data_IF_419300360815
#
_entry.id   IF_419300360815
#
_cell.length_a   1.000
_cell.length_b   1.000
_cell.length_c   1.000
_cell.angle_alpha   90.00
_cell.angle_beta   90.00
_cell.angle_gamma   90.00
#
_symmetry.space_group_name_H-M   'P 1'
#
loop_
_entity.id
_entity.type
_entity.pdbx_description
1 polymer ?
#
# COMPACT_ATOMS: atom_id res chain seq x y z
N UNK A 1 2.78 14.65 14.37
CA UNK A 1 1.70 14.15 15.38
C UNK A 1 1.85 13.51 16.09
N UNK A 2 1.48 13.02 16.89
CA UNK A 2 1.74 11.67 17.82
C UNK A 2 0.92 11.09 18.44
N UNK A 3 1.43 9.37 18.59
CA UNK A 3 0.23 7.98 18.90
C UNK A 3 0.55 8.04 20.42
N UNK A 4 -0.42 7.44 21.07
CA UNK A 4 -0.63 7.48 22.51
C UNK A 4 -2.35 6.30 22.67
N UNK A 5 -2.12 5.69 22.89
CA UNK A 5 -2.99 4.15 23.66
C UNK A 5 -3.68 3.93 22.15
N UNK A 6 -2.65 3.64 21.31
CA UNK A 6 -3.30 3.54 19.69
C UNK A 6 -4.29 4.35 19.21
N UNK A 7 -3.80 5.53 19.57
CA UNK A 7 -4.65 6.85 19.17
C UNK A 7 -4.02 7.70 18.67
N UNK A 8 -4.53 8.98 18.17
CA UNK A 8 -4.17 10.43 18.07
C UNK A 8 -4.66 11.40 18.67
N UNK A 9 -4.24 11.84 19.55
CA UNK A 9 -4.52 13.08 20.60
C UNK A 9 -4.90 14.16 19.83
N UNK A 10 -5.94 14.90 20.13
CA UNK A 10 -6.08 16.16 19.69
C UNK A 10 -6.72 16.39 18.01
N UNK A 11 -7.30 15.41 17.11
CA UNK A 11 -7.96 14.77 16.39
C UNK A 11 -9.43 14.51 16.81
N UNK A 12 -10.16 14.49 16.20
CA UNK A 12 -11.46 13.94 15.97
C UNK A 12 -11.64 12.53 16.13
N UNK A 13 -12.56 12.09 16.75
CA UNK A 13 -12.01 10.20 17.13
C UNK A 13 -13.68 9.88 17.04
N UNK A 14 -14.17 9.18 15.98
CA UNK A 14 -15.87 7.81 16.27
C UNK A 14 -15.11 6.77 15.37
N UNK A 15 -15.51 5.75 16.37
CA UNK A 15 -15.47 4.33 16.15
C UNK A 15 -16.44 3.79 15.13
N UNK A 16 -15.84 3.41 13.93
CA UNK A 16 -16.29 2.32 12.93
C UNK A 16 -17.35 1.32 13.17
N UNK A 17 -18.26 0.84 13.16
CA UNK A 17 -18.79 -0.82 13.40
C UNK A 17 -18.32 -1.62 12.62
N UNK A 18 -17.82 -1.27 11.91
CA UNK A 18 -17.07 -2.17 10.76
C UNK A 18 -15.68 -2.61 11.06
N UNK A 19 -15.77 -2.94 12.39
CA UNK A 19 -13.87 -3.89 12.92
C UNK A 19 -14.18 -4.64 13.44
N UNK A 20 -12.86 -5.43 13.34
CA UNK A 20 -12.72 -6.90 13.46
C UNK A 20 -12.12 -6.55 15.04
N UNK A 21 -11.34 -7.80 15.46
CA UNK A 21 -11.34 -8.09 16.53
C UNK A 21 -9.87 -7.36 16.84
N UNK A 22 -9.72 -7.32 18.64
CA UNK A 22 -8.26 -6.28 19.21
C UNK A 22 -6.90 -7.17 18.45
N UNK A 23 -5.86 -6.56 17.84
CA UNK A 23 -4.51 -7.29 17.53
C UNK A 23 -4.23 -8.01 18.61
N UNK A 24 -3.63 -9.15 18.21
CA UNK A 24 -2.88 -9.86 19.16
C UNK A 24 -1.20 -9.18 19.23
N UNK A 25 -0.72 -8.86 17.42
CA UNK A 25 0.65 -8.66 17.55
C UNK A 25 0.27 -7.00 16.87
N UNK A 26 1.24 -5.85 17.17
CA UNK A 26 1.27 -4.51 16.24
C UNK A 26 1.44 -4.42 14.63
N UNK A 27 0.84 -3.69 14.04
CA UNK A 27 1.03 -3.85 12.79
C UNK A 27 2.11 -3.65 12.28
N UNK A 28 2.55 -4.44 11.10
CA UNK A 28 3.93 -3.84 10.89
C UNK A 28 3.61 -3.78 9.21
N UNK A 29 2.94 -3.35 8.43
CA UNK A 29 2.56 -2.58 7.15
C UNK A 29 1.18 -1.51 7.59
N UNK A 30 1.82 -0.29 6.74
CA UNK A 30 0.83 0.77 6.77
C UNK A 30 0.50 0.73 4.93
N UNK A 31 -1.07 0.67 5.01
CA UNK A 31 -1.75 0.60 3.56
C UNK A 31 -2.40 2.34 2.84
N UNK A 32 -2.03 2.59 2.36
CA UNK A 32 -2.62 3.89 1.46
C UNK A 32 -3.72 3.71 0.35
N UNK A 33 -4.27 4.43 0.49
CA UNK A 33 -5.83 4.31 0.12
C UNK A 33 -6.78 5.76 -0.80
N UNK A 34 -7.26 5.75 -1.78
CA UNK A 34 -7.88 6.72 -1.65
C UNK A 34 -9.73 6.32 -1.81
N UNK A 35 -10.67 7.14 -1.13
CA UNK A 35 -12.02 6.97 -0.64
C UNK A 35 -12.77 6.48 -1.87
N UNK A 36 -12.53 7.08 -2.75
CA UNK A 36 -13.62 7.24 -4.07
C UNK A 36 -14.47 8.54 -4.18
N UNK A 37 -14.41 9.45 -2.67
CA UNK A 37 -15.11 10.51 -2.75
C UNK A 37 -14.47 12.16 -2.89
N UNK A 38 -15.19 12.63 -2.86
CA UNK A 38 -14.74 14.28 -3.31
C UNK A 38 -15.09 15.03 -1.58
N UNK A 39 -16.03 14.43 -0.80
CA UNK A 39 -16.07 15.06 0.74
C UNK A 39 -15.68 14.06 1.17
N UNK A 40 -14.90 14.40 2.11
CA UNK A 40 -14.34 13.36 3.18
C UNK A 40 -15.22 13.46 4.93
N UNK A 41 -16.17 14.34 5.20
CA UNK A 41 -17.07 14.01 6.02
C UNK A 41 -17.91 13.06 5.72
N UNK A 42 -17.95 12.63 4.18
CA UNK A 42 -19.25 11.79 3.65
C UNK A 42 -18.11 10.13 3.54
N UNK A 43 -17.03 10.73 3.29
CA UNK A 43 -16.21 8.91 3.25
C UNK A 43 -16.06 8.46 4.16
N UNK A 44 -15.88 9.53 5.35
CA UNK A 44 -15.94 9.31 7.23
C UNK A 44 -17.11 8.45 7.02
N UNK A 45 -17.89 9.04 7.36
CA UNK A 45 -19.52 8.36 7.93
C UNK A 45 -19.73 7.14 6.95
N UNK A 46 -19.32 7.60 5.80
CA UNK A 46 -19.17 5.95 4.87
C UNK A 46 -18.78 5.01 5.81
N UNK A 47 -17.14 5.01 5.61
CA UNK A 47 -16.03 4.17 6.57
C UNK A 47 -16.28 3.75 8.09
N UNK A 48 -17.20 4.83 8.61
CA UNK A 48 -18.18 4.05 9.94
C UNK A 48 -19.28 3.43 9.82
N UNK A 49 -19.87 3.51 9.17
CA UNK A 49 -20.80 2.78 8.65
C UNK A 49 -22.21 2.72 9.48
N UNK A 50 -22.22 1.42 9.84
CA UNK A 50 -23.64 1.55 10.94
C UNK A 50 -23.35 3.07 12.15
N UNK A 51 -22.25 3.22 12.79
CA UNK A 51 -22.24 4.13 13.56
C UNK A 51 -22.22 6.01 13.02
N UNK A 52 -22.18 5.77 11.97
CA UNK A 52 -22.45 7.09 11.53
C UNK A 52 -23.42 6.73 10.22
N UNK A 53 -24.72 5.66 10.68
CA UNK A 53 -25.87 5.70 9.96
C UNK A 53 -25.95 5.22 8.68
N UNK A 54 -24.86 4.80 8.11
CA UNK A 54 -24.22 4.51 6.43
C UNK A 54 -24.81 2.81 6.48
N UNK A 55 -25.19 2.93 5.35
CA UNK A 55 -25.63 1.54 4.93
C UNK A 55 -24.58 0.33 4.72
N UNK A 56 -23.25 0.92 4.57
CA UNK A 56 -21.64 0.20 4.89
C UNK A 56 -21.89 -0.96 5.58
N UNK A 57 -21.78 -2.18 5.65
CA UNK A 57 -20.95 -3.07 6.57
C UNK A 57 -19.67 -3.95 6.13
N UNK A 58 -19.28 -3.53 5.06
CA UNK A 58 -17.99 -4.30 4.27
C UNK A 58 -17.04 -3.70 4.16
N UNK A 59 -16.42 -2.35 4.50
CA UNK A 59 -14.88 -1.54 4.45
C UNK A 59 -15.14 -0.56 5.78
N UNK A 60 -13.98 0.21 6.96
CA UNK A 60 -13.51 0.52 7.34
C UNK A 60 -12.38 1.06 7.14
N UNK A 61 -11.27 2.43 7.55
CA UNK A 61 -9.74 2.36 7.71
C UNK A 61 -9.20 2.85 8.98
N UNK A 62 -8.38 2.91 9.45
CA UNK A 62 -8.06 3.56 10.70
C UNK A 62 -8.10 5.23 11.01
N UNK A 63 -7.90 5.90 9.48
CA UNK A 63 -7.66 7.41 9.36
C UNK A 63 -8.41 7.63 7.92
N UNK A 64 -9.11 8.73 7.88
CA UNK A 64 -9.97 9.61 6.82
C UNK A 64 -9.02 10.84 7.07
N UNK A 65 -8.02 11.74 5.61
CA UNK A 65 -7.89 12.75 5.50
C UNK A 65 -8.46 13.15 4.30
N UNK A 66 -9.18 14.37 4.47
CA UNK A 66 -9.85 15.53 3.54
C UNK A 66 -8.50 16.15 2.77
N UNK A 67 -9.05 16.85 1.93
CA UNK A 67 -8.31 17.72 0.91
C UNK A 67 -7.70 18.66 1.49
N UNK A 68 -8.56 19.21 2.80
CA UNK A 68 -7.42 20.28 3.13
C UNK A 68 -6.55 19.88 4.51
N UNK A 69 -6.60 18.55 4.64
CA UNK A 69 -5.63 18.32 5.95
C UNK A 69 -6.54 18.14 7.22
N UNK A 70 -7.40 18.00 7.52
CA UNK A 70 -8.59 17.84 8.21
C UNK A 70 -8.07 16.39 8.20
N UNK A 71 -8.11 16.05 9.48
CA UNK A 71 -7.76 14.02 9.56
C UNK A 71 -9.21 14.18 11.19
N UNK A 72 -9.65 12.38 10.59
CA UNK A 72 -10.54 11.70 11.68
C UNK A 72 -9.85 10.55 12.33
N UNK A 73 -9.88 10.27 12.80
CA UNK A 73 -9.28 8.46 13.50
C UNK A 73 -10.91 8.06 13.21
N UNK A 74 -10.94 6.72 12.99
CA UNK A 74 -12.30 6.06 12.65
C UNK A 74 -12.10 4.78 13.03
N UNK A 75 -10.63 4.22 13.77
CA UNK A 75 -10.56 3.08 14.13
C UNK A 75 -9.02 2.86 15.37
N UNK A 76 -9.19 2.97 16.86
CA UNK A 76 -7.45 2.63 17.14
C UNK A 76 -6.95 1.95 16.47
N UNK A 77 -5.75 1.97 16.38
CA UNK A 77 -4.56 1.04 16.05
C UNK A 77 -4.48 -0.20 16.06
N UNK A 78 -4.84 -0.39 17.54
CA UNK A 78 -5.03 -1.68 17.64
C UNK A 78 -6.04 -2.80 17.76
N UNK A 79 -7.00 -2.47 16.52
CA UNK A 79 -7.91 -2.78 16.14
C UNK A 79 -7.78 -3.37 14.73
N UNK A 80 -8.48 -4.82 14.33
CA UNK A 80 -8.30 -4.63 12.89
C UNK A 80 -9.66 -3.46 11.77
N UNK A 81 -9.11 -3.05 11.15
CA UNK A 81 -9.58 -2.60 10.45
C UNK A 81 -10.20 -3.03 8.95
N UNK A 82 -11.10 -3.08 8.15
CA UNK A 82 -11.59 -3.79 7.33
C UNK A 82 -11.35 -2.90 5.93
N UNK A 83 -10.25 -2.43 5.38
CA UNK A 83 -9.63 -1.90 3.97
C UNK A 83 -8.90 -2.74 2.98
N UNK A 84 -7.59 -3.52 3.67
CA UNK A 84 -7.00 -4.08 2.10
C UNK A 84 -8.07 -5.75 1.46
N UNK A 85 -9.09 -6.53 2.35
CA UNK A 85 -9.37 -7.42 1.69
C UNK A 85 -8.67 -8.73 1.28
N UNK A 86 -8.80 -9.42 0.44
CA UNK A 86 -8.14 -10.37 0.13
C UNK A 86 -6.39 -9.58 -0.64
N UNK A 87 -5.42 -9.59 0.21
CA UNK A 87 -4.49 -9.22 -0.06
C UNK A 87 -3.03 -9.98 0.46
N UNK A 88 -1.92 -9.57 -0.46
CA UNK A 88 -0.68 -10.02 -0.30
C UNK A 88 0.58 -9.11 0.07
N UNK A 89 1.49 -9.26 1.06
CA UNK A 89 2.90 -8.51 0.73
C UNK A 89 4.03 -9.34 1.42
N UNK A 90 4.87 -9.19 0.45
CA UNK A 90 6.02 -10.44 0.85
C UNK A 90 5.04 -11.94 1.43
N UNK A 91 5.87 -12.29 2.62
CA UNK A 91 4.94 -13.27 2.94
C UNK A 91 3.81 -13.41 4.10
N UNK A 92 2.93 -12.16 4.14
CA UNK A 92 2.24 -11.81 4.57
C UNK A 92 0.50 -11.90 3.93
N UNK A 93 -0.34 -12.34 3.97
CA UNK A 93 -1.91 -12.70 3.39
C UNK A 93 -3.14 -12.41 4.30
N UNK A 94 -4.00 -11.47 4.19
CA UNK A 94 -4.82 -11.20 4.65
C UNK A 94 -4.50 -9.79 5.16
N UNK A 95 -4.15 -8.58 4.73
CA UNK A 95 -3.56 -7.87 5.59
C UNK A 95 -4.88 -7.00 6.07
N UNK A 96 -5.48 -7.12 6.45
CA UNK A 96 -6.08 -6.34 7.90
C UNK A 96 -5.68 -7.12 8.54
N UNK A 97 -5.10 -7.96 8.81
CA UNK A 97 -4.58 -8.69 10.22
C UNK A 97 -3.34 -7.84 11.01
N UNK A 98 -2.39 -7.04 9.76
CA UNK A 98 -0.68 -6.30 10.33
C UNK A 98 -0.79 -5.00 9.76
N UNK A 99 -1.91 -4.50 9.08
CA UNK A 99 -1.66 -3.13 8.71
C UNK A 99 -2.77 -2.23 8.96
N UNK A 100 -2.29 -1.21 9.21
CA UNK A 100 -2.93 0.23 9.02
C UNK A 100 -3.40 0.48 7.90
N UNK A 101 -4.75 1.12 7.28
CA UNK A 101 -5.27 1.38 6.78
C UNK A 101 -5.39 3.14 6.62
N UNK A 102 -5.05 3.98 6.06
CA UNK A 102 -5.24 5.63 5.81
C UNK A 102 -5.64 5.90 4.66
N UNK A 103 -6.78 6.56 4.53
CA UNK A 103 -7.92 6.92 3.45
C UNK A 103 -7.46 8.36 3.42
N UNK A 104 -6.97 8.71 1.94
CA UNK A 104 -7.24 9.81 1.43
C UNK A 104 -8.76 10.38 0.81
N UNK A 105 -8.57 11.52 1.00
CA UNK A 105 -10.25 11.95 0.13
C UNK A 105 -9.69 12.27 -0.91
N UNK A 106 -10.49 11.54 -2.25
CA UNK A 106 -9.91 11.30 -3.58
C UNK A 106 -10.99 10.53 -4.23
N UNK A 107 -11.17 11.21 -5.68
CA UNK A 107 -12.28 10.73 -6.38
C UNK A 107 -11.75 8.86 -6.96
N UNK A 108 -10.24 9.28 -6.94
CA UNK A 108 -9.56 8.34 -7.99
C UNK A 108 -9.86 8.50 -9.41
N UNK A 109 -9.64 7.93 -10.67
CA UNK A 109 -9.55 7.47 -11.44
C UNK A 109 -10.92 8.42 -12.03
N UNK A 110 -10.82 9.81 -13.38
CA UNK A 110 -12.04 10.07 -14.08
C UNK A 110 -11.81 9.93 -15.45
N UNK A 111 -12.83 9.65 -16.26
CA UNK A 111 -12.96 9.26 -17.83
C UNK A 111 -13.27 10.53 -18.42
N UNK A 112 -12.68 11.22 -19.18
CA UNK A 112 -12.74 12.00 -20.02
C UNK A 112 -14.66 11.63 -20.63
N UNK A 113 -15.30 12.91 -20.55
CA UNK A 113 -16.98 12.87 -21.28
C UNK A 113 -16.97 13.15 -22.55
N UNK A 114 -15.66 13.72 -23.37
CA UNK A 114 -15.77 14.32 -24.72
C UNK A 114 -15.86 15.82 -24.73
N UNK A 115 -16.95 15.99 -23.90
CA UNK A 115 -17.15 17.95 -23.42
C UNK A 115 -16.13 18.43 -22.76
N UNK A 116 -14.80 18.17 -22.33
CA UNK A 116 -13.69 19.07 -21.79
C UNK A 116 -13.89 18.21 -20.10
N UNK A 117 -15.01 17.94 -20.13
CA UNK A 117 -15.36 17.77 -18.36
C UNK A 117 -14.86 16.11 -18.15
N UNK A 118 -15.06 15.75 -17.12
CA UNK A 118 -15.07 13.98 -16.59
C UNK A 118 -16.03 13.54 -15.71
N UNK A 119 -16.15 12.43 -15.78
CA UNK A 119 -16.85 11.37 -14.69
C UNK A 119 -16.05 10.16 -14.00
N UNK A 120 -16.40 10.13 -12.92
CA UNK A 120 -15.85 8.94 -12.27
C UNK A 120 -16.75 7.81 -12.37
N UNK A 121 -16.46 6.90 -11.82
CA UNK A 121 -16.74 5.13 -12.36
C UNK A 121 -18.37 5.45 -11.80
N UNK A 122 -18.59 6.09 -11.38
CA UNK A 122 -20.57 6.04 -10.64
C UNK A 122 -20.77 7.20 -11.31
N UNK A 123 -20.78 7.88 -12.51
CA UNK A 123 -21.34 8.72 -13.25
C UNK A 123 -21.44 9.90 -13.00
N UNK A 124 -20.87 10.55 -11.54
CA UNK A 124 -20.51 12.32 -11.31
C UNK A 124 -19.66 12.55 -12.05
N UNK A 125 -20.16 13.63 -12.08
CA UNK A 125 -19.45 14.84 -13.37
C UNK A 125 -18.62 15.69 -12.72
N UNK A 126 -17.29 15.93 -12.96
CA UNK A 126 -16.26 16.71 -12.39
C UNK A 126 -15.90 17.47 -13.57
N UNK A 127 -16.06 18.91 -13.42
CA UNK A 127 -15.50 20.13 -14.18
C UNK A 127 -14.16 20.02 -14.55
N UNK A 128 -13.55 20.56 -15.52
CA UNK A 128 -12.29 20.59 -15.94
C UNK A 128 -11.87 22.10 -14.91
N UNK A 129 -12.47 22.85 -14.84
CA UNK A 129 -12.31 24.17 -14.20
C UNK A 129 -12.48 23.89 -12.62
N UNK A 130 -13.45 23.05 -12.09
CA UNK A 130 -13.24 22.50 -10.23
C UNK A 130 -11.74 21.69 -10.29
N UNK A 131 -11.56 21.03 -11.26
CA UNK A 131 -10.15 20.33 -10.73
C UNK A 131 -9.17 21.04 -10.56
N UNK A 132 -8.97 22.13 -11.66
CA UNK A 132 -7.72 22.62 -11.79
C UNK A 132 -7.61 23.91 -10.11
N UNK A 133 -9.20 24.41 -10.01
CA UNK A 133 -9.58 24.86 -8.79
C UNK A 133 -9.02 24.02 -7.70
N UNK A 134 -9.21 22.90 -7.52
CA UNK A 134 -8.29 22.08 -6.47
C UNK A 134 -7.38 21.82 -6.31
N UNK A 135 -6.29 22.34 -7.31
CA UNK A 135 -5.07 22.08 -7.59
C UNK A 135 -4.38 21.12 -8.60
N UNK A 136 -5.28 20.67 -9.66
CA UNK A 136 -5.24 20.50 -10.81
C UNK A 136 -5.27 18.78 -11.36
N UNK A 137 -4.76 17.81 -11.79
CA UNK A 137 -5.32 16.96 -11.69
C UNK A 137 -3.73 16.25 -13.07
N UNK A 138 -3.26 14.85 -13.12
CA UNK A 138 -2.50 14.00 -14.29
C UNK A 138 -3.23 13.48 -15.49
N UNK A 139 -3.10 13.12 -16.24
CA UNK A 139 -3.67 12.16 -16.84
C UNK A 139 -2.41 11.31 -17.13
N UNK A 140 -3.16 9.91 -16.71
CA UNK A 140 -2.12 8.83 -17.05
C UNK A 140 -2.85 7.70 -17.59
N UNK A 141 -1.99 6.69 -18.48
CA UNK A 141 -2.91 5.56 -18.23
C UNK A 141 -3.09 4.72 -16.64
N UNK A 142 -4.00 3.68 -16.54
CA UNK A 142 -3.98 2.18 -16.31
C UNK A 142 -4.92 0.83 -16.25
N UNK A 143 -3.65 0.22 -16.82
CA UNK A 143 -4.07 -0.81 -16.88
C UNK A 143 -5.49 -1.75 -16.45
N UNK A 144 -5.78 -1.44 -15.13
CA UNK A 144 -6.39 -1.95 -14.63
C UNK A 144 -8.20 -1.63 -14.81
N UNK A 145 -8.27 -0.24 -15.41
CA UNK A 145 -9.37 0.71 -15.65
C UNK A 145 -9.73 0.44 -17.08
N UNK A 146 -8.53 0.54 -17.98
CA UNK A 146 -8.55 0.28 -19.29
C UNK A 146 -7.58 0.88 -20.40
N UNK A 147 -7.97 0.48 -21.60
CA UNK A 147 -6.93 1.07 -22.49
C UNK A 147 -6.97 2.47 -22.99
N UNK A 148 -7.39 3.67 -21.88
CA UNK A 148 -7.18 4.73 -21.98
C UNK A 148 -6.59 5.71 -21.28
N UNK A 149 -6.26 7.41 -21.59
CA UNK A 149 -5.51 7.95 -20.36
C UNK A 149 -6.59 8.39 -19.47
N UNK A 150 -6.90 8.59 -18.18
CA UNK A 150 -7.59 8.96 -17.28
C UNK A 150 -7.08 10.30 -16.65
N UNK A 151 -7.68 11.28 -16.39
CA UNK A 151 -7.44 12.09 -15.20
C UNK A 151 -7.25 11.78 -13.23
N UNK A 152 -6.59 11.93 -12.72
CA UNK A 152 -6.29 11.40 -11.79
C UNK A 152 -6.13 12.68 -10.86
N UNK A 153 -6.92 13.24 -10.15
CA UNK A 153 -6.71 14.39 -9.34
C UNK A 153 -5.79 14.41 -8.18
N UNK A 154 -4.92 15.91 -8.25
CA UNK A 154 -4.02 15.51 -7.59
C UNK A 154 -4.67 15.89 -6.38
N UNK A 155 -3.64 15.61 -5.28
CA UNK A 155 -3.52 15.47 -3.69
C UNK A 155 -3.08 16.85 -3.12
N UNK A 156 -3.66 17.83 -2.46
CA UNK A 156 -3.40 18.80 -2.04
C UNK A 156 -1.71 18.40 -1.36
N UNK A 157 -1.14 19.89 -1.19
CA UNK A 157 0.02 19.66 -0.09
C UNK A 157 -0.66 19.56 1.68
N UNK A 158 -1.80 20.31 1.99
CA UNK A 158 -1.55 19.73 3.50
C UNK A 158 -2.60 18.39 3.32
N UNK A 159 -3.35 18.02 2.74
CA UNK A 159 -3.80 16.46 2.34
C UNK A 159 -2.57 15.43 2.69
N UNK A 160 -1.10 15.93 1.74
CA UNK A 160 0.13 14.98 2.16
C UNK A 160 0.82 15.13 3.17
N UNK A 161 0.75 16.41 3.65
CA UNK A 161 1.58 17.01 4.88
C UNK A 161 1.02 16.01 6.13
N UNK A 162 -0.52 16.16 6.13
CA UNK A 162 -1.23 15.70 7.23
C UNK A 162 -1.14 14.18 7.29
N UNK A 163 -0.72 13.26 6.22
CA UNK A 163 -0.19 11.96 5.69
C UNK A 163 0.89 11.70 6.78
N UNK A 164 2.07 12.21 5.65
CA UNK A 164 2.84 12.60 6.50
C UNK A 164 3.36 12.69 7.95
N UNK A 165 2.82 13.57 8.56
CA UNK A 165 2.97 13.30 9.60
C UNK A 165 2.55 12.31 10.56
N UNK A 166 1.15 11.60 10.29
CA UNK A 166 0.96 11.07 10.78
C UNK A 166 1.69 9.38 10.10
N UNK A 167 2.20 9.07 9.08
CA UNK A 167 2.90 7.84 8.92
C UNK A 167 3.82 8.24 9.93
N UNK A 168 4.84 9.61 9.85
CA UNK A 168 6.16 9.17 10.49
C UNK A 168 5.61 9.12 12.08
N UNK A 169 4.77 9.62 12.80
CA UNK A 169 4.22 9.13 13.92
C UNK A 169 3.61 7.73 14.38
N UNK A 170 3.43 7.07 13.05
CA UNK A 170 3.13 5.69 13.25
C UNK A 170 4.71 4.56 13.40
N UNK A 171 5.57 4.92 12.30
CA UNK A 171 6.71 4.47 12.02
C UNK A 171 7.36 4.41 13.68
N UNK A 172 7.03 5.57 13.96
CA UNK A 172 8.13 5.75 15.54
C UNK A 172 7.15 5.29 16.54
N UNK A 173 6.12 4.99 16.23
CA UNK A 173 5.31 3.77 17.65
C UNK A 173 5.26 2.31 17.51
N UNK A 174 4.97 1.98 15.83
CA UNK A 174 5.23 0.41 15.34
C UNK A 174 5.83 0.31 14.67
N UNK A 175 6.43 -0.95 14.88
CA UNK A 175 7.49 -1.99 14.30
C UNK A 175 6.79 -1.96 12.28
N UNK A 176 7.05 -1.05 12.31
CA UNK A 176 6.30 -0.76 10.33
C UNK A 176 7.62 -0.78 9.77
N UNK A 177 7.37 -1.65 8.69
CA UNK A 177 8.27 -2.70 7.87
C UNK A 177 8.04 -1.92 6.15
N UNK A 178 6.80 -1.80 6.09
CA UNK A 178 6.31 -1.47 4.77
C UNK A 178 4.98 -0.47 4.45
N UNK A 179 5.36 0.81 3.82
CA UNK A 179 4.71 1.35 3.42
C UNK A 179 3.69 1.23 1.44
N UNK A 180 2.37 0.99 1.61
CA UNK A 180 2.07 0.10 0.27
C UNK A 180 1.14 0.61 -0.18
N UNK A 181 0.97 1.13 -1.73
CA UNK A 181 -0.26 0.87 -2.27
C UNK A 181 -1.43 0.02 -2.11
N UNK A 182 -2.50 0.37 -2.19
CA UNK A 182 -3.97 -0.87 -2.17
C UNK A 182 -3.42 -1.84 -3.22
N UNK A 183 -3.14 -0.74 -4.40
CA UNK A 183 -3.18 -1.70 -5.53
C UNK A 183 -2.22 -2.70 -5.60
N UNK A 184 -1.10 -2.59 -5.02
CA UNK A 184 0.48 -3.23 -4.85
C UNK A 184 -0.17 -4.55 -3.99
N UNK A 185 -0.96 -4.62 -3.18
CA UNK A 185 -0.85 -5.59 -2.45
C UNK A 185 -2.62 -6.61 -2.75
N UNK A 186 -3.54 -6.00 -3.54
CA UNK A 186 -4.52 -6.61 -4.14
C UNK A 186 -4.42 -8.05 -4.52
N UNK A 187 -4.73 -8.61 -4.12
CA UNK A 187 -4.41 -10.23 -5.05
C UNK A 187 -6.06 -10.56 -6.17
N UNK A 188 -6.78 -9.63 -6.46
CA UNK A 188 -7.66 -10.14 -7.38
C UNK A 188 -7.74 -8.52 -8.83
N UNK A 189 -6.80 -7.50 -8.27
CA UNK A 189 -6.05 -7.46 -10.05
C UNK A 189 -7.15 -5.92 -10.39
N UNK A 190 -7.65 -5.79 -9.40
CA UNK A 190 -9.08 -4.76 -10.06
C UNK A 190 -8.48 -3.46 -8.94
N UNK A 191 -7.71 -3.34 -7.99
CA UNK A 191 -7.73 -2.05 -6.41
C UNK A 191 -6.25 -0.90 -7.77
N UNK A 192 -6.69 -0.19 -7.91
CA UNK A 192 -6.03 1.03 -8.57
C UNK A 192 -5.73 2.29 -7.41
N UNK A 193 -5.87 2.13 -6.10
CA UNK A 193 -5.63 3.24 -5.45
C UNK A 193 -4.32 2.98 -4.53
N UNK A 194 -3.74 3.80 -4.26
CA UNK A 194 -3.93 5.55 -4.46
C UNK A 194 -4.04 5.74 -5.53
N UNK A 195 -3.52 5.36 -6.83
CA UNK A 195 -2.97 5.66 -7.87
C UNK A 195 -1.74 6.66 -8.36
N UNK A 196 -1.72 6.84 -9.44
CA UNK A 196 -0.43 7.25 -10.28
C UNK A 196 -0.06 9.07 -9.32
N UNK A 197 -1.44 10.05 -9.08
CA UNK A 197 -0.91 10.95 -8.37
C UNK A 197 -0.77 10.96 -7.45
N UNK A 198 -0.63 10.16 -6.56
CA UNK A 198 -0.47 9.75 -4.88
C UNK A 198 1.37 9.89 -4.89
N UNK A 199 1.91 10.55 -3.95
CA UNK A 199 3.64 10.80 -3.74
C UNK A 199 3.82 9.33 -3.22
N UNK A 200 3.74 8.10 -3.33
CA UNK A 200 4.12 7.03 -2.86
C UNK A 200 5.45 7.23 -2.41
N UNK A 201 6.49 7.50 -3.19
CA UNK A 201 8.48 7.85 -2.77
C UNK A 201 8.30 8.48 -1.46
N UNK A 202 7.56 9.50 -1.55
CA UNK A 202 7.21 10.48 -0.38
C UNK A 202 7.05 9.98 0.67
N UNK A 203 6.37 9.02 0.64
CA UNK A 203 5.75 7.89 2.00
C UNK A 203 6.51 7.04 2.31
N UNK A 204 7.45 5.89 1.24
CA UNK A 204 8.55 5.02 1.10
C UNK A 204 9.61 5.35 2.01
N UNK A 205 9.94 6.75 1.50
CA UNK A 205 11.46 7.47 2.10
C UNK A 205 11.21 7.67 3.94
N UNK A 206 9.79 7.75 5.03
CA UNK A 206 9.58 7.57 5.80
C UNK A 206 10.11 6.61 6.78
N UNK A 207 10.12 5.40 5.75
CA UNK A 207 10.76 4.15 6.63
C UNK A 207 12.41 4.61 6.89
N UNK A 208 12.89 5.49 6.11
CA UNK A 208 14.90 5.72 6.49
C UNK A 208 15.10 5.00 5.33
N UNK A 209 16.79 4.75 5.67
CA UNK A 209 17.49 4.02 4.80
C UNK A 209 17.38 2.63 5.65
N UNK A 210 16.97 1.73 5.27
CA UNK A 210 17.02 0.31 5.86
C UNK A 210 18.11 0.06 6.84
N UNK A 211 18.13 0.10 8.30
CA UNK A 211 19.08 -0.46 8.94
C UNK A 211 19.62 -1.75 8.32
N UNK A 212 20.34 -1.33 8.03
CA UNK A 212 21.76 -2.59 6.19
C UNK A 212 21.66 -4.09 6.76
N UNK A 213 20.28 -4.27 7.03
CA UNK A 213 19.89 -6.01 6.53
C UNK A 213 18.68 -5.51 5.73
N UNK A 214 18.60 -5.37 4.52
CA UNK A 214 17.48 -5.62 3.79
C UNK A 214 17.14 -7.03 3.52
N UNK A 215 15.26 -7.19 4.57
CA UNK A 215 14.82 -8.27 4.81
C UNK A 215 15.07 -9.69 3.93
N UNK A 216 15.58 -10.68 4.93
CA UNK A 216 15.48 -11.97 3.89
C UNK A 216 14.01 -12.29 3.08
N UNK A 217 14.18 -12.82 1.76
CA UNK A 217 13.42 -12.82 1.07
C UNK A 217 12.55 -14.50 0.60
N UNK A 218 11.85 -14.82 0.06
CA UNK A 218 11.27 -16.09 -0.32
C UNK A 218 11.10 -16.04 -1.35
N UNK A 219 11.45 -17.40 -2.00
CA UNK A 219 10.96 -17.71 -3.75
C UNK A 219 9.71 -17.96 -3.72
N UNK A 220 8.45 -16.94 -4.49
CA UNK A 220 7.42 -17.16 -4.57
C UNK A 220 6.74 -18.26 -5.90
N UNK A 221 8.24 -18.17 -7.13
CA UNK A 221 7.57 -18.75 -8.13
C UNK A 221 7.58 -20.25 -7.38
N UNK A 222 7.22 -21.37 -8.66
CA UNK A 222 7.13 -23.03 -7.96
C UNK A 222 9.16 -23.40 -8.13
N UNK A 223 9.24 -22.94 -9.41
CA UNK A 223 11.28 -23.11 -9.38
C UNK A 223 11.58 -21.68 -9.71
N UNK A 224 12.73 -21.42 -9.06
CA UNK A 224 13.12 -19.90 -9.32
C UNK A 224 14.97 -20.78 -10.05
N UNK A 225 15.32 -19.91 -11.35
CA UNK A 225 17.08 -20.09 -11.58
C UNK A 225 17.51 -19.30 -10.97
N UNK A 226 18.72 -19.53 -10.51
CA UNK A 226 20.11 -18.77 -9.77
C UNK A 226 21.09 -18.47 -10.96
N UNK A 227 20.91 -17.01 -11.52
CA UNK A 227 22.21 -16.97 -12.94
C UNK A 227 23.22 -15.99 -12.20
N UNK A 228 24.46 -15.72 -13.37
CA UNK A 228 25.75 -15.73 -12.82
C UNK A 228 25.57 -13.84 -12.94
N UNK A 229 24.60 -13.43 -13.39
CA UNK A 229 24.35 -12.05 -13.85
C UNK A 229 22.86 -11.13 -13.60
N UNK A 230 22.70 -10.11 -13.34
CA UNK A 230 21.26 -9.51 -13.89
C UNK A 230 20.76 -9.53 -14.88
N UNK A 231 20.06 -10.70 -15.64
CA UNK A 231 19.57 -10.94 -16.53
C UNK A 231 19.28 -11.97 -17.16
N UNK A 232 18.58 -12.52 -17.74
CA UNK A 232 17.83 -13.89 -18.84
C UNK A 232 19.03 -14.30 -19.16
N UNK A 233 19.96 -13.41 -20.37
CA UNK A 233 21.15 -13.76 -20.76
C UNK A 233 22.07 -14.39 -20.11
N UNK A 234 22.20 -14.49 -18.70
CA UNK A 234 23.55 -14.67 -17.98
C UNK A 234 22.74 -16.62 -17.52
N UNK A 235 24.39 -17.08 -17.67
CA UNK A 235 24.18 -18.78 -17.27
C UNK A 235 23.25 -18.88 -16.30
N UNK A 236 23.10 -20.20 -15.86
CA UNK A 236 22.37 -20.65 -14.30
C UNK A 236 23.45 -20.73 -13.93
N UNK A 237 23.74 -20.65 -12.57
CA UNK A 237 24.59 -20.95 -11.46
C UNK A 237 24.37 -22.64 -11.17
N UNK A 238 23.10 -22.33 -10.91
CA UNK A 238 23.08 -24.04 -10.87
C UNK A 238 21.86 -24.86 -11.73
N UNK A 239 21.57 -26.02 -11.70
CA UNK A 239 20.60 -26.62 -12.23
C UNK A 239 19.08 -25.75 -12.52
N UNK A 240 18.25 -25.94 -13.43
CA UNK A 240 17.50 -25.15 -13.20
C UNK A 240 16.19 -26.03 -12.11
N UNK A 241 15.49 -24.94 -11.85
CA UNK A 241 14.82 -25.19 -10.51
C UNK A 241 15.58 -25.68 -9.05
N UNK A 242 16.70 -25.65 -8.93
CA UNK A 242 17.52 -25.50 -7.71
C UNK A 242 15.97 -24.91 -6.72
N UNK A 243 16.35 -23.26 -6.84
CA UNK A 243 15.31 -22.66 -5.91
C UNK A 243 13.65 -22.92 -6.37
N UNK A 244 13.45 -23.59 -4.84
CA UNK A 244 11.68 -23.68 -4.98
C UNK A 244 10.94 -23.00 -4.16
N UNK A 245 9.82 -23.01 -4.63
CA UNK A 245 8.55 -21.98 -3.89
C UNK A 245 9.50 -22.08 -2.19
N UNK A 246 9.03 -21.35 -1.64
CA UNK A 246 8.99 -21.11 -0.19
C UNK A 246 11.18 -21.31 0.60
N UNK A 247 11.49 -21.51 -0.41
CA UNK A 247 13.32 -21.09 -0.44
C UNK A 247 14.10 -19.09 0.29
N UNK A 248 14.15 -19.35 1.26
CA UNK A 248 14.78 -18.19 1.79
C UNK A 248 16.05 -17.94 1.40
N UNK A 249 16.27 -16.68 1.40
CA UNK A 249 17.34 -15.68 0.46
C UNK A 249 17.46 -14.95 1.22
N UNK A 250 18.92 -14.56 1.86
CA UNK A 250 19.62 -13.55 2.12
C UNK A 250 19.58 -12.50 0.93
N UNK A 251 19.36 -11.00 0.81
CA UNK A 251 19.13 -10.04 -0.34
C UNK A 251 20.80 -9.95 -0.04
N UNK A 252 21.93 -9.95 -0.71
CA UNK A 252 22.88 -8.81 -0.72
C UNK A 252 23.06 -7.59 -1.51
N UNK A 253 22.21 -7.61 -2.34
CA UNK A 253 22.37 -6.61 -3.62
C UNK A 253 21.14 -6.29 -4.32
N UNK A 254 20.63 -5.08 -4.59
CA UNK A 254 19.65 -5.03 -5.98
C UNK A 254 20.25 -4.91 -7.02
N UNK A 255 20.18 -4.92 -8.68
CA UNK A 255 20.52 -4.15 -9.50
C UNK A 255 19.34 -3.97 -10.38
N UNK A 256 18.31 -2.92 -10.68
CA UNK A 256 16.78 -2.59 -11.18
C UNK A 256 16.07 -3.85 -10.94
N UNK A 257 15.77 -4.98 -12.04
CA UNK A 257 14.57 -6.05 -11.63
C UNK A 257 15.29 -7.30 -10.97
N UNK A 258 16.42 -7.06 -10.94
CA UNK A 258 17.52 -8.19 -10.17
C UNK A 258 17.94 -7.80 -8.60
N UNK A 259 17.89 -9.40 -8.30
CA UNK A 259 18.51 -8.98 -6.90
C UNK A 259 19.71 -10.03 -7.09
N UNK A 260 20.78 -10.04 -5.90
CA UNK A 260 21.51 -10.96 -5.81
C UNK A 260 21.58 -11.38 -4.77
N UNK A 261 21.65 -12.46 -4.77
CA UNK A 261 21.48 -13.47 -3.29
C UNK A 261 21.92 -14.44 -3.07
N UNK A 262 21.99 -14.98 -1.55
CA UNK A 262 22.19 -16.06 -1.18
C UNK A 262 21.68 -16.99 -0.12
N UNK A 263 20.95 -18.32 -1.37
CA UNK A 263 19.82 -19.11 -0.69
C UNK A 263 20.26 -19.55 1.10
N UNK A 264 19.47 -19.22 1.97
CA UNK A 264 19.41 -19.84 3.19
C UNK A 264 18.87 -21.79 3.00
N UNK A 265 20.03 -22.73 3.28
CA UNK A 265 20.04 -24.31 3.16
C UNK A 265 19.21 -24.30 4.54
N UNK A 266 18.26 -25.61 4.12
CA UNK A 266 17.72 -25.40 5.21
C UNK A 266 17.80 -26.20 6.55
N UNK A 267 19.34 -26.70 6.60
CA UNK A 267 20.56 -26.98 7.25
C UNK A 267 21.85 -26.01 7.58
N UNK A 268 21.31 -24.84 7.69
CA UNK A 268 22.37 -23.71 7.72
C UNK A 268 23.49 -23.55 7.39
N UNK A 269 23.74 -24.16 6.60
CA UNK A 269 25.48 -23.81 6.04
C UNK A 269 24.90 -23.04 4.86
N UNK A 270 25.47 -21.71 5.59
CA UNK A 270 25.42 -20.31 4.54
C UNK A 270 26.52 -20.82 3.20
N UNK A 271 26.13 -20.17 2.43
CA UNK A 271 26.85 -19.42 1.47
C UNK A 271 27.94 -20.12 0.45
N UNK A 272 27.03 -21.58 -0.06
CA UNK A 272 27.85 -22.32 -1.23
C UNK A 272 27.57 -22.32 -2.82
N UNK A 273 26.55 -21.30 -2.94
CA UNK A 273 25.97 -20.60 -4.10
C UNK A 273 25.51 -19.57 -3.87
N UNK A 274 26.04 -18.20 -4.54
CA UNK A 274 25.53 -16.70 -4.98
C UNK A 274 24.76 -17.03 -6.37
N UNK A 275 24.04 -15.83 -6.32
CA UNK A 275 23.82 -15.46 -7.52
C UNK A 275 22.32 -14.48 -8.17
N UNK A 276 21.81 -14.06 -9.01
CA UNK A 276 21.12 -13.13 -9.47
C UNK A 276 19.65 -13.65 -9.60
N UNK A 277 18.41 -13.56 -8.90
CA UNK A 277 17.15 -14.09 -9.75
C UNK A 277 16.93 -12.44 -9.86
N UNK A 278 15.35 -12.73 -10.72
CA UNK A 278 14.42 -11.80 -10.60
C UNK A 278 13.63 -11.28 -9.66
N UNK A 279 13.79 -10.18 -9.41
CA UNK A 279 13.11 -9.70 -8.04
C UNK A 279 11.41 -10.07 -8.21
N UNK A 280 10.84 -10.36 -9.42
CA UNK A 280 9.42 -10.19 -9.71
C UNK A 280 8.80 -11.68 -8.68
N UNK A 281 9.76 -13.20 -8.76
CA UNK A 281 9.92 -13.93 -8.19
C UNK A 281 10.60 -14.70 -6.87
N UNK A 282 10.42 -13.25 -5.82
CA UNK A 282 10.82 -13.34 -4.48
C UNK A 282 9.98 -12.06 -4.24
N UNK A 283 9.85 -12.53 -2.50
CA UNK A 283 9.21 -11.77 -1.91
C UNK A 283 9.68 -11.33 -0.18
N UNK A 284 9.55 -10.31 0.17
CA UNK A 284 10.17 -10.16 1.37
C UNK A 284 9.65 -10.84 2.52
N UNK A 285 10.41 -11.45 3.08
CA UNK A 285 9.82 -11.97 4.33
C UNK A 285 9.41 -11.10 5.64
N UNK A 286 8.01 -10.81 6.27
CA UNK A 286 7.56 -10.04 6.89
C UNK A 286 7.73 -10.99 8.23
N UNK A 287 8.33 -10.93 9.50
CA UNK A 287 7.58 -11.31 10.18
C UNK A 287 6.66 -10.27 11.46
N UNK A 288 5.34 -11.05 11.62
CA UNK A 288 4.37 -10.50 12.10
C UNK A 288 4.51 -10.08 13.67
#
# INVERSE_FOLDING_TARGET
>A
MRIENHRIPGIWFGQSANLGARRQNPPVIIVLHYTTGWNGAASRDWLMGAAAGAANRGSSAHVVIDRDGTAWQIAPFNRTAWHAGPSRYGTLEGLNAFSVGIEFVNPGWLKPNGLGDFTDAYGKRFSERALKKAGGYQMAPQPRVGSGSFAWPLYPEAQIATGVDLVQALVGFYPIKAIVSHEEIDTRGWKTDPGPAFPMERFRALLGEADDREPAAVVTAGRLNLRGGPGAVFEKVVPPGTLLKGTRLKIMQRQGDWAFVAPESPDGREGAVTGWVHAAYIAPVMEA
#
